data_IF_475601190995
#
_entry.id   IF_475601190995
#
_cell.length_a   1.000
_cell.length_b   1.000
_cell.length_c   1.000
_cell.angle_alpha   90.00
_cell.angle_beta   90.00
_cell.angle_gamma   90.00
#
_symmetry.space_group_name_H-M   'P 1'
#
loop_
_entity.id
_entity.type
_entity.pdbx_description
1 polymer ?
#
# COMPACT_ATOMS: atom_id res chain seq x y z
N UNK A 1 15.54 -15.64 21.47
CA UNK A 1 15.77 -16.32 19.88
C UNK A 1 14.78 -15.49 19.36
N UNK A 2 15.01 -14.05 18.36
CA UNK A 2 13.46 -13.49 17.98
C UNK A 2 13.33 -14.57 17.20
N UNK A 3 11.64 -14.89 17.43
CA UNK A 3 11.42 -16.39 15.85
C UNK A 3 11.14 -15.30 14.91
N UNK A 4 11.73 -15.76 13.87
CA UNK A 4 11.63 -15.59 12.45
C UNK A 4 9.99 -15.23 11.74
N UNK A 5 9.25 -16.21 12.15
CA UNK A 5 7.90 -16.12 12.37
C UNK A 5 7.54 -14.08 12.59
N UNK A 6 8.09 -13.37 13.83
CA UNK A 6 7.73 -12.71 14.13
C UNK A 6 8.04 -10.93 12.92
N UNK A 7 9.33 -11.45 12.67
CA UNK A 7 9.95 -10.18 11.36
C UNK A 7 8.79 -10.95 10.51
N UNK A 8 8.23 -11.87 9.50
CA UNK A 8 7.34 -11.99 8.70
C UNK A 8 6.40 -11.29 9.17
N UNK A 9 5.80 -10.96 10.38
CA UNK A 9 4.23 -10.47 10.56
C UNK A 9 4.53 -8.52 10.18
N UNK A 10 6.17 -8.34 9.78
CA UNK A 10 5.63 -6.78 9.81
C UNK A 10 6.47 -6.31 8.74
N UNK A 11 6.36 -7.65 7.57
CA UNK A 11 6.69 -7.19 6.33
C UNK A 11 5.01 -6.98 5.82
N UNK A 12 4.92 -6.06 4.53
CA UNK A 12 3.98 -5.55 3.75
C UNK A 12 2.95 -6.51 3.09
N UNK A 13 3.77 -7.49 2.68
CA UNK A 13 3.26 -8.45 1.91
C UNK A 13 3.75 -10.06 2.67
N UNK A 14 2.14 -10.43 2.90
CA UNK A 14 2.55 -12.15 3.33
C UNK A 14 2.78 -12.89 2.35
N UNK A 15 3.54 -13.67 2.20
CA UNK A 15 3.76 -14.90 1.50
C UNK A 15 3.16 -15.95 1.46
N UNK A 16 2.30 -16.68 0.27
CA UNK A 16 1.06 -17.71 0.48
C UNK A 16 1.77 -18.74 0.35
N UNK A 17 1.83 -19.54 0.56
CA UNK A 17 2.90 -21.23 0.19
C UNK A 17 2.27 -21.65 -0.48
N UNK A 18 2.10 -22.29 -1.40
CA UNK A 18 1.72 -23.53 -2.29
C UNK A 18 1.35 -24.67 -1.66
N UNK A 19 0.26 -25.51 -1.91
CA UNK A 19 0.16 -26.94 -0.75
C UNK A 19 1.77 -27.55 -1.60
N UNK A 20 2.01 -28.58 -0.40
CA UNK A 20 3.16 -29.38 -0.81
C UNK A 20 4.64 -28.47 -0.78
N UNK A 21 4.47 -27.44 -1.33
CA UNK A 21 6.03 -26.71 -1.17
C UNK A 21 6.37 -26.67 0.22
N UNK A 22 7.91 -26.85 0.12
CA UNK A 22 8.20 -26.34 1.47
C UNK A 22 8.35 -24.90 1.91
N UNK A 23 8.11 -24.78 2.78
CA UNK A 23 7.88 -23.22 3.78
C UNK A 23 9.41 -22.32 3.29
N UNK A 24 9.33 -21.30 2.94
CA UNK A 24 11.05 -20.72 2.60
C UNK A 24 11.34 -19.94 3.94
N UNK A 25 12.54 -19.61 3.99
CA UNK A 25 13.27 -19.11 5.11
C UNK A 25 12.54 -17.61 5.15
N UNK A 26 12.39 -16.86 5.94
CA UNK A 26 11.80 -15.12 6.11
C UNK A 26 12.95 -14.47 5.60
N UNK A 27 14.37 -14.59 5.59
CA UNK A 27 15.06 -13.87 5.04
C UNK A 27 14.63 -14.08 3.26
N UNK A 28 14.44 -15.28 2.92
CA UNK A 28 14.23 -15.21 0.84
C UNK A 28 12.64 -14.61 0.68
N UNK A 29 12.12 -14.79 2.24
CA UNK A 29 10.79 -13.97 1.73
C UNK A 29 11.14 -12.37 1.62
N UNK A 30 12.09 -11.68 2.88
CA UNK A 30 12.01 -10.59 2.69
C UNK A 30 13.13 -9.86 1.46
N UNK A 31 13.40 -10.97 1.20
CA UNK A 31 14.64 -10.52 -0.05
C UNK A 31 13.66 -10.47 -1.55
N UNK A 32 12.65 -11.44 -1.54
CA UNK A 32 11.86 -11.52 -2.69
C UNK A 32 10.00 -11.02 -3.07
N UNK A 33 9.98 -10.11 -2.08
CA UNK A 33 8.40 -9.40 -1.77
C UNK A 33 8.10 -8.98 -3.19
N UNK A 34 6.83 -9.60 -3.39
CA UNK A 34 6.22 -9.21 -4.52
C UNK A 34 6.59 -9.86 -5.69
N UNK A 35 7.61 -10.66 -5.26
CA UNK A 35 8.39 -11.50 -6.73
C UNK A 35 7.31 -12.54 -7.75
N UNK A 36 7.17 -12.65 -8.68
CA UNK A 36 6.09 -13.40 -8.63
C UNK A 36 6.47 -14.48 -10.03
N UNK A 37 6.68 -16.00 -9.28
CA UNK A 37 7.39 -17.03 -10.48
C UNK A 37 6.42 -17.19 -11.83
N UNK A 38 6.97 -17.24 -12.73
CA UNK A 38 6.51 -17.71 -14.11
C UNK A 38 5.56 -18.68 -14.16
N UNK A 39 4.71 -19.25 -15.04
CA UNK A 39 3.49 -20.39 -15.09
C UNK A 39 4.48 -21.65 -14.72
N UNK A 40 4.18 -22.58 -14.12
CA UNK A 40 5.13 -23.77 -14.15
C UNK A 40 6.19 -24.10 -13.25
N UNK A 41 6.68 -23.22 -12.63
CA UNK A 41 7.88 -22.56 -11.66
C UNK A 41 8.01 -23.43 -10.63
N UNK A 42 9.02 -23.95 -10.43
CA UNK A 42 8.72 -24.95 -9.55
C UNK A 42 10.19 -24.51 -7.91
N UNK A 43 10.25 -24.57 -6.93
CA UNK A 43 11.41 -24.14 -6.38
C UNK A 43 12.19 -24.87 -6.34
N UNK A 44 11.83 -26.04 -6.03
CA UNK A 44 12.87 -27.82 -6.21
C UNK A 44 12.13 -28.61 -7.46
N UNK A 45 13.13 -29.32 -8.43
CA UNK A 45 12.44 -30.33 -9.22
C UNK A 45 11.30 -31.57 -8.58
N UNK A 46 11.37 -31.84 -7.13
CA UNK A 46 10.30 -33.02 -7.05
C UNK A 46 9.41 -32.04 -6.47
N UNK A 47 8.82 -31.00 -6.35
CA UNK A 47 7.68 -30.09 -5.93
C UNK A 47 6.79 -29.50 -6.88
N UNK A 48 5.81 -30.14 -6.68
CA UNK A 48 4.45 -29.95 -7.96
C UNK A 48 4.33 -28.04 -8.32
N UNK A 49 4.09 -28.01 -9.53
CA UNK A 49 3.88 -26.66 -9.81
C UNK A 49 2.54 -25.92 -8.47
N UNK A 50 3.02 -24.39 -8.80
CA UNK A 50 1.45 -23.96 -8.12
C UNK A 50 0.40 -24.33 -8.86
N UNK A 51 -0.65 -24.44 -7.94
CA UNK A 51 -1.99 -24.07 -8.47
C UNK A 51 -2.27 -23.50 -9.56
N UNK A 52 -2.85 -23.36 -10.86
CA UNK A 52 -3.76 -22.29 -11.95
C UNK A 52 -4.54 -21.25 -10.78
N UNK A 53 -3.54 -20.03 -11.32
CA UNK A 53 -4.39 -18.76 -10.75
C UNK A 53 -3.96 -18.36 -9.13
N UNK A 54 -3.11 -19.28 -8.24
CA UNK A 54 -2.22 -18.90 -7.19
C UNK A 54 -2.04 -17.85 -6.71
N UNK A 55 -2.16 -17.05 -5.82
CA UNK A 55 -1.78 -15.42 -5.71
C UNK A 55 -0.88 -15.98 -4.65
N UNK A 56 0.39 -15.83 -5.02
CA UNK A 56 1.96 -15.97 -3.54
C UNK A 56 2.11 -14.78 -2.68
N UNK A 57 1.51 -13.78 -2.94
CA UNK A 57 1.92 -12.46 -2.18
C UNK A 57 0.11 -12.06 -1.32
N UNK A 58 0.02 -12.05 -0.69
CA UNK A 58 -1.30 -11.32 -0.04
C UNK A 58 -0.92 -9.97 0.86
N UNK A 59 -1.48 -8.78 0.40
CA UNK A 59 -1.53 -7.86 2.04
C UNK A 59 -1.39 -8.53 3.02
N UNK A 60 -0.79 -8.08 4.01
CA UNK A 60 -1.33 -7.86 5.53
C UNK A 60 -0.78 -6.57 5.57
N UNK A 61 -2.39 -6.60 5.90
CA UNK A 61 -3.34 -5.01 6.05
C UNK A 61 -2.77 -3.77 7.61
N UNK A 62 -1.90 -4.40 8.28
CA UNK A 62 -1.23 -4.05 9.12
C UNK A 62 0.12 -3.23 8.97
N UNK A 63 0.62 -3.75 8.33
CA UNK A 63 2.14 -3.21 7.74
C UNK A 63 2.00 -2.98 5.99
N UNK A 64 1.04 -3.15 5.54
CA UNK A 64 1.03 -2.42 4.45
C UNK A 64 0.33 -0.92 4.72
N UNK A 65 -0.93 -0.97 5.60
CA UNK A 65 -0.67 0.67 5.68
C UNK A 65 -0.02 1.29 6.14
N UNK A 66 1.03 1.35 7.17
CA UNK A 66 2.34 1.95 7.82
C UNK A 66 3.05 1.79 6.55
N UNK A 67 3.28 1.08 5.80
CA UNK A 67 4.12 0.80 4.76
C UNK A 67 3.79 2.18 3.41
N UNK A 68 2.68 2.03 3.04
CA UNK A 68 1.42 2.95 2.17
C UNK A 68 1.29 3.98 2.83
N UNK A 69 1.05 4.46 3.99
CA UNK A 69 1.06 5.94 4.45
C UNK A 69 1.94 6.78 3.93
N UNK A 70 3.37 6.47 4.20
CA UNK A 70 4.54 7.29 3.58
C UNK A 70 4.20 7.87 2.09
N UNK A 71 3.70 6.72 1.40
CA UNK A 71 3.36 6.70 0.00
C UNK A 71 1.98 7.83 -0.19
N UNK A 72 1.54 7.37 0.28
CA UNK A 72 -0.42 7.58 -0.07
C UNK A 72 -0.25 9.67 0.92
N UNK A 73 0.24 9.83 1.53
CA UNK A 73 0.21 10.85 2.54
C UNK A 73 0.00 12.45 1.62
N UNK A 74 1.01 12.05 0.41
CA UNK A 74 0.59 13.44 -0.33
C UNK A 74 -0.72 13.44 -1.53
N UNK A 75 -1.61 12.05 -1.46
CA UNK A 75 -2.33 11.83 -2.97
C UNK A 75 -3.93 12.03 -1.81
N UNK A 76 -3.16 11.61 -0.30
CA UNK A 76 -4.60 11.92 0.77
C UNK A 76 -4.89 13.42 0.81
N UNK A 77 -3.26 14.16 0.90
CA UNK A 77 -3.16 15.73 1.14
C UNK A 77 -4.07 16.49 -0.35
N UNK A 78 -4.05 15.56 -1.38
CA UNK A 78 -5.13 16.23 -2.81
C UNK A 78 -6.22 16.09 -2.52
N UNK A 79 -7.21 14.83 -1.74
CA UNK A 79 -7.98 14.69 -1.80
C UNK A 79 -8.82 15.68 -0.75
N UNK A 80 -7.96 15.53 0.29
CA UNK A 80 -8.65 16.71 0.95
C UNK A 80 -8.76 18.28 0.79
N UNK A 81 -7.79 18.64 0.04
CA UNK A 81 -7.77 19.86 -0.57
C UNK A 81 -8.85 20.32 -1.42
N UNK A 82 -9.12 19.06 -2.35
CA UNK A 82 -10.17 18.56 -3.61
C UNK A 82 -11.52 18.55 -2.43
N UNK A 83 -11.52 18.36 -1.38
CA UNK A 83 -12.85 18.31 -0.05
C UNK A 83 -13.27 19.92 -0.10
N UNK A 84 -12.19 19.95 0.62
CA UNK A 84 -12.29 21.41 1.06
C UNK A 84 -12.77 22.59 0.46
N UNK A 85 -12.10 21.82 -0.83
CA UNK A 85 -12.42 23.47 -2.09
C UNK A 85 -13.91 23.08 -2.50
N UNK A 86 -15.11 22.03 -2.17
CA UNK A 86 -15.63 21.56 -3.05
C UNK A 86 -16.74 21.66 -1.55
N UNK A 87 -16.48 21.66 -0.55
CA UNK A 87 -17.08 22.25 0.94
C UNK A 87 -17.51 23.62 0.64
N UNK A 88 -16.32 24.57 0.64
CA UNK A 88 -16.09 26.12 0.41
C UNK A 88 -17.05 26.27 -0.43
N UNK A 89 -16.94 25.58 -1.62
CA UNK A 89 -17.81 25.76 -3.07
C UNK A 89 -19.32 25.86 -2.66
N UNK A 90 -19.23 24.58 -1.74
CA UNK A 90 -21.16 24.69 -1.06
C UNK A 90 -21.43 25.29 -0.17
N UNK A 91 -20.77 25.55 0.59
CA UNK A 91 -21.09 26.94 1.72
C UNK A 91 -21.54 28.32 1.08
N UNK A 92 -20.34 28.40 0.57
CA UNK A 92 -20.20 29.79 -0.51
C UNK A 92 -21.56 30.24 -1.35
N UNK A 93 -21.95 28.94 -2.22
CA UNK A 93 -23.24 28.60 -2.95
C UNK A 93 -24.17 28.96 -2.12
N UNK A 94 -24.46 27.78 -0.46
CA UNK A 94 -26.04 27.53 -0.17
C UNK A 94 -25.97 29.46 0.69
N UNK A 95 -24.76 29.89 0.83
CA UNK A 95 -25.09 31.25 1.94
C UNK A 95 -25.29 32.63 0.88
N UNK A 96 -25.20 32.46 -0.38
CA UNK A 96 -24.94 33.34 -1.18
C UNK A 96 -26.48 33.32 -2.60
N UNK A 97 -26.76 32.12 -2.53
CA UNK A 97 -28.37 31.61 -2.74
C UNK A 97 -29.48 32.34 -1.89
N UNK A 98 -29.28 32.20 -0.55
CA UNK A 98 -30.46 32.66 0.51
C UNK A 98 -30.60 34.51 0.37
N UNK A 99 -29.54 35.06 -0.35
CA UNK A 99 -29.74 36.60 -0.67
C UNK A 99 -29.98 37.10 -2.00
N UNK A 100 -30.47 36.16 -2.79
CA UNK A 100 -30.94 36.48 -3.57
C UNK A 100 -30.17 37.36 -4.92
N UNK A 101 -29.69 36.31 -5.95
CA UNK A 101 -28.41 36.87 -6.78
C UNK A 101 -28.54 36.24 -8.49
N UNK A 102 -28.07 36.41 -9.38
CA UNK A 102 -28.82 36.38 -10.40
C UNK A 102 -27.78 35.30 -11.28
N UNK A 103 -27.78 34.55 -12.30
CA UNK A 103 -27.04 34.11 -13.73
C UNK A 103 -26.04 33.72 -13.34
N UNK A 104 -24.89 34.73 -12.27
CA UNK A 104 -23.47 34.45 -11.94
C UNK A 104 -23.44 32.91 -11.16
N UNK A 105 -24.41 32.75 -10.38
CA UNK A 105 -24.43 31.78 -9.64
C UNK A 105 -24.59 30.54 -10.36
N UNK A 106 -25.36 30.03 -11.58
CA UNK A 106 -26.40 28.96 -12.05
C UNK A 106 -24.62 28.52 -13.13
N UNK A 107 -23.12 29.67 -12.88
CA UNK A 107 -22.08 28.98 -13.62
C UNK A 107 -21.28 28.37 -12.31
N UNK A 108 -21.53 29.05 -11.09
CA UNK A 108 -20.51 28.21 -9.95
C UNK A 108 -21.08 27.18 -9.58
N UNK A 109 -22.25 26.80 -9.46
CA UNK A 109 -23.22 25.69 -8.99
C UNK A 109 -22.55 24.74 -10.19
N UNK A 110 -23.01 25.04 -11.94
CA UNK A 110 -22.22 23.80 -12.85
C UNK A 110 -20.84 23.55 -12.54
N UNK A 111 -20.09 24.67 -12.50
CA UNK A 111 -18.43 24.41 -12.51
C UNK A 111 -18.40 23.63 -11.14
N UNK A 112 -19.11 23.75 -9.77
CA UNK A 112 -18.40 23.00 -8.63
C UNK A 112 -18.84 21.32 -8.89
N UNK A 113 -20.56 21.27 -9.29
CA UNK A 113 -20.93 20.28 -9.65
C UNK A 113 -20.42 19.27 -10.95
N UNK A 114 -19.12 19.81 -11.36
CA UNK A 114 -18.93 19.09 -13.21
C UNK A 114 -17.39 19.01 -12.39
N UNK A 115 -16.72 20.10 -11.50
CA UNK A 115 -15.19 20.02 -11.01
C UNK A 115 -14.92 18.67 -10.20
N UNK A 116 -16.24 18.58 -9.07
CA UNK A 116 -16.12 17.44 -8.27
C UNK A 116 -16.07 16.14 -8.45
N UNK A 117 -16.95 15.56 -9.12
CA UNK A 117 -16.66 14.12 -9.97
C UNK A 117 -15.44 13.88 -11.13
N UNK A 118 -15.25 14.73 -11.54
CA UNK A 118 -13.87 14.90 -12.51
C UNK A 118 -13.10 14.87 -11.31
N UNK A 119 -12.60 15.37 -10.25
CA UNK A 119 -11.58 15.34 -9.06
C UNK A 119 -11.10 13.99 -8.55
N UNK A 120 -12.91 13.20 -8.44
CA UNK A 120 -12.96 12.21 -7.70
C UNK A 120 -12.60 10.91 -8.64
N UNK A 121 -13.17 10.98 -9.60
CA UNK A 121 -12.28 10.09 -11.03
C UNK A 121 -11.29 10.01 -11.09
N UNK A 122 -10.42 11.68 -11.26
CA UNK A 122 -9.07 11.23 -11.78
C UNK A 122 -8.51 10.74 -10.12
N UNK A 123 -8.99 10.97 -8.91
CA UNK A 123 -8.10 10.46 -7.40
C UNK A 123 -8.44 9.24 -7.61
N UNK A 124 -9.75 8.62 -7.80
CA UNK A 124 -9.46 6.97 -8.00
C UNK A 124 -8.63 6.80 -8.79
N UNK A 125 -8.71 7.28 -10.48
CA UNK A 125 -7.79 6.60 -11.24
C UNK A 125 -6.02 6.14 -11.22
N UNK A 126 -5.66 7.47 -10.20
CA UNK A 126 -4.83 7.72 -9.67
C UNK A 126 -4.41 6.48 -8.70
N UNK A 127 -5.13 6.06 -8.09
CA UNK A 127 -5.04 4.99 -7.24
C UNK A 127 -4.26 3.51 -7.91
N UNK A 128 -5.30 3.39 -8.50
CA UNK A 128 -4.29 1.59 -8.87
C UNK A 128 -3.03 1.92 -10.00
N UNK A 129 -3.05 3.39 -10.79
CA UNK A 129 -1.67 3.70 -10.29
C UNK A 129 -0.75 3.82 -9.77
N UNK A 130 -1.05 4.35 -8.43
CA UNK A 130 -0.32 4.36 -7.09
C UNK A 130 0.00 3.24 -6.59
N UNK A 131 -0.99 1.95 -6.64
CA UNK A 131 -0.84 0.60 -6.51
C UNK A 131 -0.20 -0.06 -7.14
N UNK A 132 -0.04 -0.13 -8.66
CA UNK A 132 1.20 -0.54 -9.48
C UNK A 132 2.17 -0.14 -9.46
N UNK A 133 2.48 1.19 -8.63
CA UNK A 133 3.39 1.76 -8.80
C UNK A 133 4.38 1.08 -7.00
N UNK A 134 3.68 1.11 -6.04
CA UNK A 134 3.86 0.87 -5.20
C UNK A 134 4.42 -0.14 -5.25
N UNK A 135 3.94 -1.27 -5.81
CA UNK A 135 4.00 -2.88 -5.91
C UNK A 135 5.66 -3.14 -6.72
N UNK A 136 5.90 -1.90 -7.97
CA UNK A 136 6.98 -2.39 -8.40
C UNK A 136 7.99 -1.26 -7.39
N UNK A 137 7.68 -0.31 -6.70
CA UNK A 137 8.81 0.21 -5.59
C UNK A 137 9.23 -1.16 -4.67
N UNK A 138 8.14 -1.38 -3.78
CA UNK A 138 8.40 -2.32 -3.15
C UNK A 138 9.38 -3.83 -3.90
N UNK A 139 8.95 -4.13 -4.72
CA UNK A 139 9.71 -5.00 -5.56
C UNK A 139 11.63 -4.79 -5.99
N UNK A 140 11.65 -3.38 -6.47
CA UNK A 140 13.18 -2.82 -6.55
C UNK A 140 13.85 -2.42 -5.15
N UNK A 141 13.14 -2.40 -4.13
CA UNK A 141 13.14 -1.70 -2.83
C UNK A 141 13.58 -2.63 -1.90
N UNK A 142 13.18 -4.09 -2.27
CA UNK A 142 13.44 -5.42 -1.73
C UNK A 142 14.48 -5.35 -0.81
N UNK A 143 15.59 -5.42 -1.15
CA UNK A 143 16.71 -5.86 -0.67
C UNK A 143 16.84 -4.42 0.67
N UNK A 144 16.36 -3.70 0.35
CA UNK A 144 16.60 -2.64 1.48
C UNK A 144 15.43 -2.39 2.54
N UNK A 145 14.35 -3.25 2.80
CA UNK A 145 13.99 -3.77 3.56
C UNK A 145 14.13 -5.00 4.22
N UNK A 146 14.84 -5.80 3.56
CA UNK A 146 15.60 -6.53 4.17
C UNK A 146 16.63 -5.89 5.09
N UNK A 147 17.47 -5.30 4.56
CA UNK A 147 18.50 -4.44 5.17
C UNK A 147 18.20 -3.91 6.56
N UNK A 148 16.49 -3.48 6.52
CA UNK A 148 16.15 -2.68 7.63
C UNK A 148 15.40 -3.57 8.60
N UNK A 149 15.25 -5.07 7.84
CA UNK A 149 14.89 -5.89 9.02
C UNK A 149 15.69 -6.62 10.14
N UNK A 150 17.12 -6.79 9.35
CA UNK A 150 18.17 -7.26 9.41
C UNK A 150 18.94 -6.60 10.89
N UNK A 151 18.58 -5.52 10.70
CA UNK A 151 19.24 -4.14 11.62
C UNK A 151 18.45 -4.31 12.99
N UNK A 152 16.98 -4.46 12.72
CA UNK A 152 16.24 -4.45 13.78
C UNK A 152 16.04 -5.68 14.31
N UNK A 153 16.53 -6.65 13.72
CA UNK A 153 16.50 -7.96 13.88
C UNK A 153 17.96 -8.55 15.19
N UNK A 154 18.73 -7.53 14.87
CA UNK A 154 20.19 -7.22 15.12
C UNK A 154 20.11 -6.83 16.28
N UNK A 155 19.10 -5.42 16.47
CA UNK A 155 19.30 -3.94 17.88
C UNK A 155 18.29 -5.05 18.97
N UNK A 156 17.14 -6.06 18.18
CA UNK A 156 16.52 -6.89 19.08
C UNK A 156 17.74 -8.27 19.96
N UNK A 157 18.34 -8.44 19.28
CA UNK A 157 19.27 -9.26 19.75
C UNK A 157 20.09 -8.65 20.74
N UNK A 158 20.96 -7.33 20.63
CA UNK A 158 21.63 -6.66 21.30
C UNK A 158 21.19 -6.61 22.72
N UNK A 159 19.81 -6.11 22.81
CA UNK A 159 18.92 -5.65 23.97
C UNK A 159 18.65 -6.94 24.86
N UNK A 160 18.35 -8.24 23.77
CA UNK A 160 18.08 -9.26 24.83
C UNK A 160 19.92 -9.70 25.43
N UNK A 161 20.58 -9.95 24.90
CA UNK A 161 21.65 -10.30 25.34
C UNK A 161 22.33 -9.28 26.65
N UNK A 162 21.75 -7.45 26.35
CA UNK A 162 22.55 -7.14 27.47
C UNK A 162 21.39 -6.92 28.84
N UNK A 163 20.35 -7.59 28.47
CA UNK A 163 19.51 -7.80 29.71
C UNK A 163 19.72 -9.31 30.42
N UNK A 164 20.57 -10.02 29.62
CA UNK A 164 20.61 -11.04 30.43
C UNK A 164 22.17 -11.32 30.92
N UNK A 165 22.99 -10.68 30.58
CA UNK A 165 24.53 -10.06 31.37
C UNK A 165 24.07 -9.00 32.62
#
# INVERSE_FOLDING_TARGET
>A
MVDASQLAHRLPLEFQQPPRWTAPTADWVAGHLGWQPAPGWTPTPDCPPAPAGWVFWRRNEGAWEEYAHTYTARARRSIWIGLLVLGTGAIVTSALTAIAAPIGLFIVFWAAMLWGPIQIIHAARSMDTINTALLDNLRENAPRVKIELDRLAYEAYLRAYRASS
#
